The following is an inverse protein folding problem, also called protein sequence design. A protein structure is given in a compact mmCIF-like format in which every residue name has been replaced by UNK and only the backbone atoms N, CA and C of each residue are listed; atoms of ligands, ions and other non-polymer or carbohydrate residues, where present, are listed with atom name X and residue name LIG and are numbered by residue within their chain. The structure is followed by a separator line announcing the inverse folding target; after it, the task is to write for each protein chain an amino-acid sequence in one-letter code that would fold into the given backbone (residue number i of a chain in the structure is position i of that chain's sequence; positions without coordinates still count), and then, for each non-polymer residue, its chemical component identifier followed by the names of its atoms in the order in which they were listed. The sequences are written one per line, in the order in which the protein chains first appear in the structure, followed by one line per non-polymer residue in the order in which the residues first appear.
data_IF_394063784677
#
_entry.id   IF_394063784677
#
_cell.length_a   1.000
_cell.length_b   1.000
_cell.length_c   1.000
_cell.angle_alpha   90.00
_cell.angle_beta   90.00
_cell.angle_gamma   90.00
#
_symmetry.space_group_name_H-M   'P 1'
#
loop_
_entity.id
_entity.type
_entity.pdbx_description
1 polymer ?
#
# COMPACT_ATOMS: atom_id res chain seq x y z
N UNK A 1 14.92 -9.87 -21.17
CA UNK A 1 13.97 -10.72 -20.43
C UNK A 1 12.91 -10.62 -20.47
N UNK A 2 11.68 -10.82 -20.48
CA UNK A 2 9.97 -10.49 -20.50
C UNK A 2 10.10 -10.39 -18.82
N UNK A 3 9.36 -9.25 -17.84
CA UNK A 3 9.20 -9.37 -16.67
C UNK A 3 7.85 -9.27 -16.56
N UNK A 4 7.98 -9.90 -15.34
CA UNK A 4 6.29 -10.49 -14.77
C UNK A 4 5.34 -9.45 -14.96
N UNK A 5 4.19 -8.91 -15.49
CA UNK A 5 3.10 -7.73 -15.19
C UNK A 5 2.88 -7.13 -14.03
N UNK A 6 3.01 -6.51 -13.40
CA UNK A 6 2.37 -5.93 -12.16
C UNK A 6 0.64 -6.37 -12.26
N UNK A 7 0.57 -6.85 -10.63
CA UNK A 7 -0.64 -6.94 -10.27
C UNK A 7 -1.33 -5.60 -9.80
N UNK A 8 -2.89 -5.69 -10.93
CA UNK A 8 -3.77 -4.33 -10.29
C UNK A 8 -4.66 -5.02 -10.34
N UNK A 9 -5.49 -4.15 -8.97
CA UNK A 9 -6.79 -4.34 -9.08
C UNK A 9 -7.33 -2.94 -8.16
N UNK A 10 -8.19 -2.73 -8.32
CA UNK A 10 -8.66 -1.23 -7.65
C UNK A 10 -9.27 -1.64 -6.19
N UNK A 11 -8.75 -0.91 -5.09
CA UNK A 11 -8.50 -1.18 -3.71
C UNK A 11 -6.69 -0.94 -3.08
N UNK A 12 -6.76 -1.96 -3.91
CA UNK A 12 -4.83 -2.37 -3.73
C UNK A 12 -4.10 -1.07 -3.32
N UNK A 13 -3.40 -1.42 -2.11
CA UNK A 13 -2.36 -0.96 -1.42
C UNK A 13 -0.97 -1.64 -1.53
N UNK A 14 -0.50 0.06 -2.19
CA UNK A 14 1.03 -0.29 -2.21
C UNK A 14 1.94 0.29 -1.54
N UNK A 15 3.20 -0.02 -0.83
CA UNK A 15 4.16 0.72 -0.42
C UNK A 15 5.57 0.24 -1.59
N UNK A 16 5.35 2.13 -2.15
CA UNK A 16 6.27 2.34 -3.50
C UNK A 16 7.43 2.88 -2.88
N UNK A 17 8.39 2.51 -3.75
CA UNK A 17 9.97 2.92 -3.28
C UNK A 17 10.45 3.04 -4.70
N UNK A 18 10.75 4.37 -4.96
CA UNK A 18 11.96 4.88 -5.82
C UNK A 18 13.15 5.34 -5.28
N UNK A 19 14.13 5.12 -6.74
CA UNK A 19 15.26 4.87 -5.44
C UNK A 19 16.32 5.80 -6.53
N UNK A 20 17.22 6.76 -6.53
CA UNK A 20 18.10 7.66 -7.40
C UNK A 20 19.34 7.24 -7.79
N UNK A 21 19.58 7.18 -9.20
CA UNK A 21 20.43 6.41 -9.82
C UNK A 21 22.16 6.27 -8.87
N UNK A 22 22.48 4.73 -8.80
CA UNK A 22 24.10 5.08 -7.97
C UNK A 22 23.30 5.62 -6.66
N UNK A 23 22.57 5.91 -6.28
CA UNK A 23 22.30 6.29 -4.98
C UNK A 23 22.53 7.76 -4.86
N UNK A 24 22.55 8.49 -5.58
CA UNK A 24 22.25 9.91 -6.24
C UNK A 24 21.52 10.41 -5.67
N UNK A 25 21.45 12.28 -5.11
CA UNK A 25 20.29 13.03 -4.76
C UNK A 25 19.46 13.30 -6.19
N UNK A 26 18.37 12.69 -6.04
CA UNK A 26 17.55 13.14 -6.64
C UNK A 26 16.54 14.41 -6.45
N UNK A 27 17.07 15.03 -5.61
CA UNK A 27 16.31 16.24 -4.66
C UNK A 27 17.80 17.50 -4.32
N UNK A 28 17.93 18.18 -4.82
CA UNK A 28 19.41 18.60 -4.54
C UNK A 28 19.12 19.97 -4.19
N UNK A 29 18.00 20.94 -4.34
CA UNK A 29 17.16 22.56 -3.82
C UNK A 29 15.83 22.29 -3.47
N UNK A 30 15.22 23.14 -2.89
CA UNK A 30 13.74 23.02 -2.48
C UNK A 30 12.50 22.86 -3.43
N UNK A 31 13.19 23.35 -4.92
CA UNK A 31 12.39 23.42 -6.20
C UNK A 31 12.28 22.09 -6.79
N UNK A 32 13.24 21.15 -6.62
CA UNK A 32 13.25 20.36 -7.36
C UNK A 32 12.20 19.64 -6.20
N UNK A 33 11.94 19.66 -4.80
CA UNK A 33 10.99 18.84 -4.11
C UNK A 33 9.83 19.29 -4.32
N UNK A 34 9.56 20.69 -4.74
CA UNK A 34 8.19 21.58 -5.00
C UNK A 34 7.53 21.01 -6.36
N UNK A 35 8.92 20.76 -7.54
CA UNK A 35 8.77 20.27 -8.55
C UNK A 35 8.21 18.92 -8.68
N UNK A 36 8.64 18.12 -7.40
CA UNK A 36 8.04 16.60 -7.74
C UNK A 36 6.56 16.33 -7.12
N UNK A 37 6.64 17.36 -5.76
CA UNK A 37 4.79 17.43 -5.07
C UNK A 37 4.12 17.92 -5.66
N UNK A 38 4.40 18.81 -6.78
CA UNK A 38 3.47 19.84 -7.51
C UNK A 38 2.46 18.15 -9.22
N UNK A 39 3.98 17.36 -9.37
CA UNK A 39 3.58 16.82 -10.38
C UNK A 39 2.91 15.48 -9.47
N UNK A 40 3.10 15.04 -8.25
CA UNK A 40 2.44 14.01 -7.38
C UNK A 40 1.09 14.08 -7.03
N UNK A 41 1.18 15.81 -6.96
CA UNK A 41 -0.65 15.90 -6.61
C UNK A 41 -1.16 15.74 -7.58
N UNK A 42 -0.70 16.20 -9.01
CA UNK A 42 -1.20 16.49 -10.74
C UNK A 42 -1.86 14.82 -11.25
N UNK A 43 -0.81 14.43 -10.98
CA UNK A 43 -0.53 12.26 -11.25
C UNK A 43 -1.72 11.64 -10.51
N UNK A 44 -1.74 12.51 -9.12
CA UNK A 44 -2.79 11.47 -8.29
C UNK A 44 -4.31 12.19 -8.65
N UNK A 45 -4.40 13.04 -9.10
CA UNK A 45 -5.41 13.51 -9.58
C UNK A 45 -6.04 13.09 -10.23
N UNK A 46 -4.85 13.03 -11.65
CA UNK A 46 -5.46 12.21 -12.78
C UNK A 46 -5.51 10.81 -13.07
N UNK A 47 -5.44 10.36 -11.78
CA UNK A 47 -5.27 9.06 -12.05
C UNK A 47 -6.25 8.45 -10.77
N UNK A 48 -6.82 9.04 -10.61
CA UNK A 48 -7.65 8.84 -9.28
C UNK A 48 -7.16 7.81 -7.86
N UNK A 49 -6.10 8.35 -7.76
CA UNK A 49 -5.48 7.04 -6.72
C UNK A 49 -5.29 7.81 -5.26
N UNK A 50 -5.44 7.23 -4.40
CA UNK A 50 -5.33 7.42 -2.98
C UNK A 50 -3.61 7.45 -2.42
N UNK A 51 -3.37 8.60 -1.53
CA UNK A 51 -1.92 8.73 -0.90
C UNK A 51 -2.42 8.95 0.69
N UNK A 52 -1.74 7.58 1.39
CA UNK A 52 -1.95 7.55 2.82
C UNK A 52 -0.48 8.26 3.56
N UNK A 53 0.73 8.31 2.92
CA UNK A 53 1.43 8.68 3.18
C UNK A 53 2.77 9.21 2.11
N UNK A 54 3.93 9.57 2.43
CA UNK A 54 4.45 10.00 1.21
C UNK A 54 5.87 10.72 2.42
N UNK A 55 7.51 10.41 1.76
CA UNK A 55 8.09 11.22 2.26
C UNK A 55 8.99 10.90 1.26
N UNK A 56 9.87 12.06 0.63
CA UNK A 56 11.06 12.35 -0.49
C UNK A 56 11.99 12.57 0.42
N UNK A 57 12.66 11.89 0.36
CA UNK A 57 14.52 11.63 0.82
C UNK A 57 15.04 12.24 -0.12
N UNK A 58 16.46 12.66 0.31
CA UNK A 58 17.42 13.32 -0.91
C UNK A 58 17.77 12.41 -2.05
N UNK A 59 17.97 11.06 -1.97
CA UNK A 59 17.92 10.36 -2.83
C UNK A 59 16.74 9.27 -3.38
N UNK A 60 15.64 8.92 -2.49
CA UNK A 60 14.84 8.07 -2.60
C UNK A 60 13.18 8.58 -2.03
N UNK A 61 12.51 7.94 -3.03
CA UNK A 61 10.97 8.37 -2.44
C UNK A 61 10.31 7.03 -1.41
N UNK A 62 9.31 7.37 -0.97
CA UNK A 62 8.46 6.41 -0.35
C UNK A 62 6.55 7.13 -0.56
N UNK A 63 5.77 6.01 -1.02
CA UNK A 63 4.57 6.54 -1.07
C UNK A 63 3.75 5.37 -0.70
N UNK A 64 3.02 5.60 0.19
CA UNK A 64 1.64 4.35 0.54
C UNK A 64 0.82 4.80 -0.31
N UNK A 65 -0.02 4.20 -1.50
CA UNK A 65 -0.67 4.33 -2.55
C UNK A 65 -2.05 3.73 -2.46
N UNK A 66 -3.03 3.57 -2.47
CA UNK A 66 -3.92 2.78 -2.55
C UNK A 66 -4.54 3.10 -4.03
N UNK A 67 -4.68 2.17 -5.28
CA UNK A 67 -5.53 2.65 -6.36
C UNK A 67 -6.36 2.51 -6.91
N UNK A 68 -7.13 3.60 -7.33
CA UNK A 68 -8.64 3.47 -8.07
C UNK A 68 -8.93 2.77 -9.30
N UNK A 69 -9.27 2.76 -10.02
CA UNK A 69 -9.20 2.28 -11.55
C UNK A 69 -8.68 2.10 -12.40
N UNK A 70 -7.51 3.17 -12.05
CA UNK A 70 -6.22 2.97 -13.01
C UNK A 70 -5.19 2.62 -12.15
N UNK A 71 -4.72 1.85 -13.05
CA UNK A 71 -3.10 0.85 -12.87
C UNK A 71 -1.97 1.93 -12.18
N UNK A 72 -1.15 1.76 -11.22
CA UNK A 72 -0.35 2.36 -10.62
C UNK A 72 1.13 2.26 -11.42
N UNK A 73 0.79 1.58 -12.33
CA UNK A 73 2.33 1.97 -13.51
C UNK A 73 1.71 2.89 -14.19
N UNK A 74 0.29 3.34 -14.29
CA UNK A 74 0.45 4.92 -15.33
C UNK A 74 0.56 5.95 -14.31
N UNK A 75 -0.10 6.02 -12.86
CA UNK A 75 0.61 6.83 -11.80
C UNK A 75 2.03 7.47 -12.23
N UNK A 76 2.73 5.86 -11.73
CA UNK A 76 4.02 5.97 -11.71
C UNK A 76 4.93 6.55 -12.62
N UNK A 77 4.06 6.28 -13.56
CA UNK A 77 5.33 5.94 -15.14
C UNK A 77 4.84 7.89 -15.57
N UNK A 78 3.23 8.74 -15.13
CA UNK A 78 3.79 10.16 -15.43
C UNK A 78 4.29 10.77 -14.39
N UNK A 79 4.36 10.70 -13.07
CA UNK A 79 5.23 10.83 -12.34
C UNK A 79 6.58 10.76 -12.50
N UNK A 80 7.33 9.63 -12.65
CA UNK A 80 8.22 9.72 -12.76
C UNK A 80 9.46 10.48 -13.95
N UNK A 81 8.54 10.40 -15.05
CA UNK A 81 8.60 10.54 -16.67
C UNK A 81 9.26 11.98 -16.36
N UNK A 82 7.98 12.73 -15.73
CA UNK A 82 7.93 14.04 -16.00
C UNK A 82 8.93 14.97 -14.80
N UNK A 83 8.93 13.83 -13.82
CA UNK A 83 9.72 14.27 -13.04
C UNK A 83 11.63 14.61 -13.60
N UNK A 84 11.81 13.39 -13.98
CA UNK A 84 13.11 13.40 -14.57
C UNK A 84 13.52 14.00 -15.55
N UNK A 85 12.39 14.61 -16.43
CA UNK A 85 12.18 15.81 -17.68
C UNK A 85 12.83 16.83 -16.93
N UNK A 86 12.34 16.97 -15.89
CA UNK A 86 12.38 18.49 -14.90
C UNK A 86 14.10 18.23 -14.57
N UNK A 87 14.56 16.92 -14.04
CA UNK A 87 15.66 17.52 -13.30
C UNK A 87 16.63 17.30 -14.58
N UNK A 88 16.51 16.71 -16.05
CA UNK A 88 17.42 16.60 -16.71
C UNK A 88 17.21 18.03 -17.52
N UNK A 89 16.32 18.99 -17.86
CA UNK A 89 16.77 19.89 -17.96
C UNK A 89 17.41 21.16 -17.22
N UNK A 90 16.84 21.08 -15.61
CA UNK A 90 17.29 22.42 -14.72
C UNK A 90 19.04 21.86 -14.38
N UNK A 91 19.25 20.59 -14.72
CA UNK A 91 20.87 20.38 -14.60
C UNK A 91 21.72 20.04 -15.73
N UNK A 92 21.26 20.00 -16.41
CA UNK A 92 21.90 19.63 -18.37
C UNK A 92 22.15 18.30 -18.06
N UNK A 93 21.53 17.43 -17.49
CA UNK A 93 21.67 16.09 -17.59
C UNK A 93 21.03 15.13 -18.80
N UNK A 94 21.70 13.92 -19.13
CA UNK A 94 20.81 13.10 -19.37
C UNK A 94 21.21 11.75 -19.05
N UNK A 95 20.10 10.70 -20.06
CA UNK A 95 19.49 9.68 -19.05
C UNK A 95 19.01 9.51 -18.14
N UNK A 96 18.97 8.08 -17.34
CA UNK A 96 17.87 7.94 -16.26
C UNK A 96 18.50 8.50 -14.88
N UNK A 97 17.75 9.02 -14.37
CA UNK A 97 17.33 9.84 -12.94
C UNK A 97 17.44 9.02 -11.61
N UNK A 98 16.42 7.68 -12.20
CA UNK A 98 16.28 6.90 -11.19
C UNK A 98 16.92 5.26 -11.65
N UNK A 99 17.14 4.24 -10.73
CA UNK A 99 17.76 3.21 -10.42
C UNK A 99 16.46 2.36 -11.82
N UNK A 100 15.61 3.02 -12.67
CA UNK A 100 15.17 2.27 -13.71
C UNK A 100 13.63 1.93 -12.54
N UNK A 101 12.98 1.48 -12.71
CA UNK A 101 11.19 1.31 -12.49
C UNK A 101 11.18 1.16 -10.64
N UNK A 102 10.47 1.93 -10.48
CA UNK A 102 9.93 2.23 -9.11
C UNK A 102 9.71 0.60 -8.82
N UNK A 103 9.85 0.13 -7.14
CA UNK A 103 9.12 -1.12 -6.57
C UNK A 103 8.36 -0.50 -5.74
N UNK A 104 6.86 -1.66 -6.00
CA UNK A 104 5.89 -1.57 -5.52
C UNK A 104 5.35 -3.00 -4.94
N UNK A 105 4.84 -2.80 -3.66
CA UNK A 105 4.43 -3.75 -2.61
C UNK A 105 3.36 -3.63 -2.23
N UNK A 106 2.66 -4.77 -2.67
CA UNK A 106 1.24 -4.55 -1.85
C UNK A 106 1.03 -5.30 -0.59
N UNK A 107 0.37 -4.44 -0.13
CA UNK A 107 0.27 -4.12 1.42
C UNK A 107 -1.40 -5.08 1.66
N UNK A 108 -1.33 -5.57 2.86
CA UNK A 108 -2.57 -6.06 3.16
C UNK A 108 -2.82 -4.60 4.41
N UNK A 109 -3.79 -3.95 4.06
CA UNK A 109 -4.46 -2.85 4.57
C UNK A 109 -4.67 -3.10 6.10
N UNK A 110 -5.77 -4.21 6.98
CA UNK A 110 -5.92 -4.12 7.81
C UNK A 110 -4.62 -4.24 8.99
N UNK A 111 -3.81 -5.47 8.19
CA UNK A 111 -2.59 -5.17 9.40
C UNK A 111 -1.22 -4.15 8.69
N UNK A 112 -1.36 -3.42 8.07
CA UNK A 112 -0.05 -2.64 7.74
C UNK A 112 -0.24 -0.91 7.45
N UNK A 113 -1.69 -0.77 7.04
CA UNK A 113 -1.91 0.67 6.52
C UNK A 113 -0.96 2.10 8.29
N UNK A 114 -1.59 1.28 9.30
CA UNK A 114 -1.11 2.60 10.04
C UNK A 114 0.34 1.95 10.23
N UNK A 115 0.66 0.70 10.24
CA UNK A 115 2.59 0.93 10.51
C UNK A 115 3.40 1.14 9.65
N UNK A 116 2.35 1.60 8.25
CA UNK A 116 3.47 1.75 7.55
C UNK A 116 2.97 3.17 6.92
N UNK A 117 2.37 4.07 7.70
CA UNK A 117 2.09 5.88 7.91
C UNK A 117 3.03 6.07 8.54
N UNK A 118 3.33 5.69 9.78
CA UNK A 118 4.27 5.82 10.48
C UNK A 118 5.76 5.57 10.23
N UNK A 119 6.17 4.56 9.54
CA UNK A 119 7.28 3.51 9.03
C UNK A 119 7.40 4.82 8.21
N UNK A 120 7.06 5.24 7.06
CA UNK A 120 6.61 6.37 6.12
C UNK A 120 7.37 7.65 6.83
N UNK A 121 6.45 8.53 7.57
CA UNK A 121 6.69 9.91 8.31
C UNK A 121 7.86 9.72 9.38
N UNK A 122 8.48 8.77 9.98
CA UNK A 122 9.57 8.48 10.79
C UNK A 122 11.10 8.44 10.03
N UNK A 123 10.49 8.38 8.23
CA UNK A 123 11.91 8.36 7.98
C UNK A 123 13.07 9.37 7.88
N UNK A 124 12.57 10.25 7.81
CA UNK A 124 13.67 11.54 7.86
C UNK A 124 14.30 11.91 9.14
N UNK A 125 13.75 11.04 10.38
CA UNK A 125 14.25 10.83 11.61
C UNK A 125 15.25 9.78 11.76
N UNK A 126 15.18 8.75 11.12
CA UNK A 126 15.62 7.46 11.00
C UNK A 126 17.13 7.70 10.63
N UNK A 127 16.97 8.57 9.79
CA UNK A 127 18.08 9.14 8.63
C UNK A 127 18.82 9.81 9.36
N UNK A 128 18.18 10.50 10.38
CA UNK A 128 19.15 11.66 10.94
C UNK A 128 18.75 12.87 10.59
N UNK A 129 18.38 13.29 9.42
CA UNK A 129 17.81 14.47 8.76
C UNK A 129 17.34 15.76 9.78
N UNK A 130 16.48 15.15 10.56
CA UNK A 130 16.00 15.94 11.43
C UNK A 130 15.56 15.19 12.92
N UNK A 131 15.61 15.79 14.29
CA UNK A 131 15.36 15.11 15.32
C UNK A 131 14.02 14.74 15.54
N UNK A 132 13.05 15.13 15.02
CA UNK A 132 11.08 15.27 15.15
C UNK A 132 10.70 15.27 13.37
N UNK A 133 10.10 14.39 13.35
CA UNK A 133 9.54 14.27 11.87
C UNK A 133 8.60 15.29 11.93
N UNK A 134 7.98 16.29 12.09
CA UNK A 134 7.21 17.89 11.73
C UNK A 134 8.35 18.64 11.14
N UNK A 135 9.38 18.89 11.51
CA UNK A 135 10.94 19.48 11.40
C UNK A 135 11.05 19.33 9.51
N UNK A 136 10.64 18.08 8.94
CA UNK A 136 10.91 17.77 7.74
C UNK A 136 9.83 17.77 7.09
N UNK A 137 9.60 19.04 6.36
CA UNK A 137 8.86 19.55 5.45
C UNK A 137 8.55 18.60 4.01
N UNK A 138 9.59 17.95 3.56
CA UNK A 138 8.84 17.40 2.44
C UNK A 138 8.58 15.49 2.76
N UNK A 139 7.61 15.53 3.80
CA UNK A 139 6.90 14.53 4.33
C UNK A 139 5.75 14.94 4.39
N UNK A 140 4.35 13.65 4.30
CA UNK A 140 2.76 13.80 4.53
C UNK A 140 2.83 13.93 5.76
N UNK A 141 3.92 13.75 6.65
CA UNK A 141 3.19 13.80 8.31
C UNK A 141 2.72 15.41 8.52
N UNK A 142 3.18 16.34 8.47
CA UNK A 142 2.77 17.90 8.63
C UNK A 142 1.33 17.76 7.85
N UNK A 143 0.53 17.35 7.07
CA UNK A 143 -0.59 16.94 6.46
C UNK A 143 -1.53 16.64 7.60
N UNK A 144 -1.09 15.80 8.52
CA UNK A 144 -2.04 15.42 9.59
C UNK A 144 -2.05 15.92 10.80
N UNK A 145 -1.18 17.22 10.85
CA UNK A 145 -1.33 17.51 11.46
C UNK A 145 -1.92 18.92 11.89
N UNK A 146 -1.95 19.46 10.27
CA UNK A 146 -3.16 20.31 9.93
C UNK A 146 -4.44 19.96 9.44
N UNK A 147 -5.56 20.69 10.04
CA UNK A 147 -6.94 20.33 10.38
C UNK A 147 -7.17 20.35 8.99
N UNK A 148 -7.13 18.94 7.95
CA UNK A 148 -8.01 18.00 6.77
C UNK A 148 -8.01 19.38 5.68
N UNK A 149 -6.76 20.06 5.23
CA UNK A 149 -6.77 21.28 4.00
C UNK A 149 -5.46 20.38 3.36
N UNK A 150 -5.27 18.95 3.38
CA UNK A 150 -4.00 18.14 2.96
C UNK A 150 -4.43 17.64 1.54
N UNK A 151 -3.91 18.61 0.66
CA UNK A 151 -3.82 18.28 -1.37
C UNK A 151 -3.73 16.95 -1.01
N UNK A 152 -2.69 17.00 -1.20
CA UNK A 152 -1.86 15.36 -1.68
C UNK A 152 -2.06 14.34 -0.86
N UNK A 153 -2.46 13.83 0.14
CA UNK A 153 -3.00 13.09 1.55
C UNK A 153 -4.20 12.72 1.84
N UNK A 154 -4.59 11.48 1.79
CA UNK A 154 -5.89 11.44 2.51
C UNK A 154 -6.07 11.22 3.64
N UNK A 155 -5.92 12.24 4.62
CA UNK A 155 -5.84 11.94 6.42
C UNK A 155 -6.50 11.41 6.91
N UNK A 156 -8.07 12.01 6.33
CA UNK A 156 -9.13 11.22 6.60
C UNK A 156 -9.56 9.62 7.63
N UNK A 157 -9.36 8.90 6.82
CA UNK A 157 -9.31 7.48 6.93
C UNK A 157 -8.26 7.04 8.14
N UNK A 158 -7.04 7.66 8.35
CA UNK A 158 -6.15 7.51 9.08
C UNK A 158 -6.44 8.10 10.44
N UNK A 159 -6.63 9.31 10.41
CA UNK A 159 -7.42 10.06 11.65
C UNK A 159 -8.54 9.54 12.26
N UNK A 160 -9.85 9.34 11.47
CA UNK A 160 -10.69 8.59 11.52
C UNK A 160 -10.56 6.86 12.55
N UNK A 161 -9.30 6.29 12.23
CA UNK A 161 -8.95 4.53 12.78
C UNK A 161 -8.37 5.42 14.00
N UNK A 162 -7.47 6.17 14.15
CA UNK A 162 -6.56 6.41 15.28
C UNK A 162 -7.32 7.65 16.77
N UNK A 163 -8.47 7.91 16.11
CA UNK A 163 -9.54 8.78 17.11
C UNK A 163 -8.75 10.17 17.14
N UNK A 164 -8.30 10.92 15.85
CA UNK A 164 -8.22 11.83 15.65
C UNK A 164 -6.37 12.15 15.48
N UNK A 165 -6.58 14.14 15.08
CA UNK A 165 -5.13 14.45 15.06
C UNK A 165 -4.45 13.85 16.48
N UNK A 166 -5.14 14.33 17.86
CA UNK A 166 -3.69 14.00 18.99
C UNK A 166 -3.24 12.78 19.09
N UNK A 167 -4.04 11.76 18.79
CA UNK A 167 -3.71 10.71 18.63
C UNK A 167 -3.47 10.35 17.66
N UNK A 168 -3.31 10.40 16.79
CA UNK A 168 -1.78 10.12 15.03
C UNK A 168 -0.54 10.71 15.83
N UNK A 169 -0.94 12.09 16.26
CA UNK A 169 0.70 12.73 16.61
C UNK A 169 1.24 11.55 17.89
N UNK A 170 0.47 11.37 18.42
CA UNK A 170 1.07 10.22 19.24
C UNK A 170 1.64 8.46 18.50
N UNK A 171 0.72 8.13 18.32
CA UNK A 171 1.46 7.05 17.40
C UNK A 171 2.40 7.18 16.70
N UNK A 172 2.61 8.77 16.02
CA UNK A 172 3.73 8.31 15.56
C UNK A 172 5.30 9.07 16.46
N UNK A 173 4.83 9.67 17.26
CA UNK A 173 5.97 9.71 18.67
C UNK A 173 6.54 8.47 19.40
N UNK A 174 5.38 7.63 19.36
CA UNK A 174 5.71 6.27 20.20
C UNK A 174 6.55 5.71 19.62
N UNK A 175 6.59 5.73 18.05
CA UNK A 175 7.42 4.87 17.17
C UNK A 175 9.14 5.51 17.36
N UNK A 176 9.15 6.22 18.14
CA UNK A 176 10.74 6.91 18.20
C UNK A 176 11.55 6.08 18.90
N UNK A 177 10.86 5.65 20.28
CA UNK A 177 11.21 4.84 21.67
C UNK A 177 11.60 3.64 21.29
N UNK A 178 10.90 2.57 20.16
CA UNK A 178 10.56 1.21 20.14
C UNK A 178 12.24 0.68 19.80
N UNK A 179 12.65 -0.30 20.68
CA UNK A 179 13.97 -0.97 20.46
C UNK A 179 14.04 -1.41 19.20
N UNK A 180 15.38 -1.11 18.33
CA UNK A 180 15.10 -0.75 16.90
C UNK A 180 15.67 -2.34 16.76
N UNK A 181 14.43 -3.42 15.80
CA UNK A 181 15.22 -3.92 14.68
C UNK A 181 15.62 -3.70 13.45
N UNK A 182 16.69 -3.28 13.48
CA UNK A 182 17.64 -2.96 12.17
C UNK A 182 17.62 -3.98 10.84
N UNK A 183 16.84 -5.11 11.36
CA UNK A 183 16.27 -6.34 10.33
C UNK A 183 14.83 -5.72 9.47
N UNK A 184 14.48 -4.67 10.49
CA UNK A 184 13.21 -4.31 9.97
C UNK A 184 13.36 -3.37 8.23
N UNK A 185 14.50 -2.50 8.46
CA UNK A 185 15.10 -1.65 7.68
C UNK A 185 16.47 -1.73 6.44
N UNK A 186 16.65 -2.99 7.18
CA UNK A 186 18.00 -3.16 6.66
C UNK A 186 18.09 -4.10 4.97
N UNK A 187 16.57 -3.96 3.98
CA UNK A 187 16.05 -4.27 2.75
C UNK A 187 16.86 -3.10 2.07
N UNK A 188 18.03 -3.50 1.79
CA UNK A 188 18.38 -3.07 0.60
C UNK A 188 18.22 -4.33 -0.58
N UNK A 189 17.47 -3.92 -1.64
CA UNK A 189 16.86 -4.36 -2.35
C UNK A 189 16.10 -6.14 -2.31
N UNK A 190 14.82 -5.71 -1.94
CA UNK A 190 14.07 -6.63 -2.54
C UNK A 190 12.69 -6.13 -3.61
N UNK A 191 12.60 -7.05 -4.97
CA UNK A 191 11.62 -6.94 -5.45
C UNK A 191 10.34 -7.47 -4.99
N UNK A 192 10.09 -8.39 -4.06
CA UNK A 192 8.51 -8.26 -3.69
C UNK A 192 9.03 -8.31 -1.98
N UNK A 193 7.76 -7.97 -1.83
CA UNK A 193 7.14 -8.38 -0.42
C UNK A 193 6.35 -9.11 -0.13
N UNK A 194 6.51 -10.43 -0.12
CA UNK A 194 5.35 -11.51 -0.36
C UNK A 194 6.26 -12.75 0.18
N UNK A 195 7.48 -13.19 -0.21
CA UNK A 195 8.14 -14.45 0.56
C UNK A 195 8.34 -14.01 2.27
N UNK A 196 8.22 -15.69 3.04
CA UNK A 196 8.65 -15.89 4.35
C UNK A 196 9.52 -14.32 4.87
N UNK A 197 9.36 -13.70 6.18
CA UNK A 197 9.76 -13.02 6.90
C UNK A 197 9.30 -11.84 7.43
N UNK A 198 8.71 -11.03 6.73
CA UNK A 198 8.27 -9.59 7.11
C UNK A 198 7.36 -9.55 7.84
N UNK A 199 6.03 -10.57 7.65
CA UNK A 199 4.81 -10.65 7.82
C UNK A 199 4.90 -10.91 9.42
N UNK A 200 5.71 -12.45 9.44
CA UNK A 200 6.12 -12.68 11.37
C UNK A 200 7.05 -11.44 11.80
N UNK A 201 7.60 -10.85 11.52
CA UNK A 201 8.67 -9.51 12.07
C UNK A 201 7.81 -8.79 12.41
N UNK A 202 6.46 -8.71 11.76
CA UNK A 202 5.57 -7.29 11.95
C UNK A 202 4.40 -7.75 13.28
N UNK A 203 3.93 -9.13 12.75
CA UNK A 203 3.13 -9.66 13.54
C UNK A 203 3.78 -9.38 15.40
N UNK A 204 5.14 -10.04 15.09
CA UNK A 204 6.03 -10.06 16.38
C UNK A 204 5.97 -8.89 17.84
N UNK A 205 5.68 -7.68 16.82
CA UNK A 205 5.67 -6.49 17.43
C UNK A 205 4.66 -5.87 17.52
N UNK A 206 3.20 -6.22 16.69
CA UNK A 206 2.26 -5.48 17.25
C UNK A 206 1.18 -6.81 17.83
N UNK A 207 1.63 -7.69 18.41
CA UNK A 207 1.23 -8.51 19.06
C UNK A 207 0.98 -8.78 20.76
N UNK A 208 1.41 -7.04 21.47
CA UNK A 208 1.12 -6.56 22.45
C UNK A 208 -0.13 -5.75 23.01
N UNK A 209 -1.22 -5.52 21.95
CA UNK A 209 -1.95 -4.56 22.26
C UNK A 209 -3.31 -4.92 21.67
N UNK A 210 -3.31 -6.12 21.25
CA UNK A 210 -5.35 -6.54 20.36
C UNK A 210 -5.85 -7.44 21.13
N UNK A 211 -6.80 -7.58 21.78
CA UNK A 211 -7.44 -8.13 22.54
C UNK A 211 -8.49 -8.76 21.44
N UNK A 212 -8.27 -9.55 20.79
CA UNK A 212 -8.80 -10.29 19.70
C UNK A 212 -10.24 -11.40 20.11
N UNK A 213 -11.05 -10.48 19.63
CA UNK A 213 -12.57 -11.63 19.67
C UNK A 213 -12.43 -12.77 18.60
N UNK A 214 -12.04 -13.89 19.11
CA UNK A 214 -11.97 -15.04 18.38
C UNK A 214 -12.80 -14.86 17.24
N UNK A 215 -12.39 -15.43 15.73
CA UNK A 215 -12.85 -15.41 15.01
C UNK A 215 -12.99 -16.62 14.88
N UNK A 216 -14.14 -17.33 14.04
CA UNK A 216 -14.54 -18.66 13.69
C UNK A 216 -13.20 -19.32 12.97
N UNK A 217 -12.73 -20.90 12.64
CA UNK A 217 -11.87 -21.04 11.81
C UNK A 217 -12.22 -20.61 10.09
N UNK A 218 -11.24 -20.37 9.53
CA UNK A 218 -11.76 -20.52 7.98
C UNK A 218 -12.44 -21.36 7.30
N UNK A 219 -12.35 -22.96 7.69
CA UNK A 219 -12.76 -24.02 7.31
C UNK A 219 -14.11 -23.89 7.83
N UNK A 220 -14.63 -23.81 9.02
CA UNK A 220 -16.06 -23.71 9.40
C UNK A 220 -16.61 -22.66 8.67
N UNK A 221 -16.05 -21.43 8.49
CA UNK A 221 -17.04 -20.63 7.96
C UNK A 221 -17.14 -20.73 6.74
N UNK A 222 -16.47 -21.59 5.68
CA UNK A 222 -15.87 -21.53 4.98
C UNK A 222 -17.20 -22.63 4.23
N UNK A 223 -17.24 -24.03 4.62
CA UNK A 223 -18.76 -24.41 4.38
C UNK A 223 -19.98 -23.97 4.87
N UNK A 224 -19.93 -23.03 5.59
CA UNK A 224 -21.36 -22.49 5.94
C UNK A 224 -21.56 -21.51 4.81
N UNK A 225 -20.24 -20.98 4.13
CA UNK A 225 -20.20 -19.90 2.59
C UNK A 225 -20.68 -20.49 1.73
N UNK A 226 -19.96 -22.09 1.99
CA UNK A 226 -20.42 -23.19 0.13
C UNK A 226 -21.68 -23.02 0.13
N UNK A 227 -22.62 -23.85 1.46
CA UNK A 227 -24.20 -24.05 1.02
C UNK A 227 -24.86 -23.03 0.95
N UNK A 228 -24.29 -21.44 1.35
CA UNK A 228 -25.46 -20.60 0.99
C UNK A 228 -25.28 -20.01 -0.72
N UNK A 229 -23.75 -20.42 -1.03
CA UNK A 229 -23.61 -20.34 -2.66
C UNK A 229 -23.90 -21.34 -3.15
N UNK A 230 -24.47 -22.32 -2.80
CA UNK A 230 -25.41 -23.53 -3.07
C UNK A 230 -24.01 -24.25 -3.91
N UNK A 231 -23.33 -24.91 -3.51
CA UNK A 231 -21.97 -25.87 -3.89
C UNK A 231 -21.14 -26.12 -2.75
N UNK A 232 -20.12 -26.51 -3.17
CA UNK A 232 -19.10 -27.42 -2.20
C UNK A 232 -18.09 -26.89 -2.02
N UNK A 233 -17.12 -26.97 -0.84
CA UNK A 233 -15.98 -26.44 -0.87
C UNK A 233 -15.03 -27.13 -1.94
N UNK A 234 -14.81 -28.46 -2.01
CA UNK A 234 -14.18 -28.60 -3.00
C UNK A 234 -13.99 -28.12 -4.43
N UNK A 235 -15.42 -27.82 -4.69
CA UNK A 235 -15.60 -27.06 -6.06
C UNK A 235 -15.26 -26.03 -6.10
N UNK A 236 -15.16 -25.37 -4.85
CA UNK A 236 -14.58 -23.73 -4.66
C UNK A 236 -13.00 -23.17 -5.04
N UNK A 237 -12.34 -24.98 -3.82
CA UNK A 237 -11.16 -25.16 -3.86
C UNK A 237 -10.44 -25.57 -5.36
N UNK A 238 -11.20 -26.33 -5.53
CA UNK A 238 -10.80 -26.76 -7.18
C UNK A 238 -10.37 -26.16 -8.51
N UNK A 239 -9.92 -26.50 -9.34
CA UNK A 239 -9.07 -26.01 -10.42
C UNK A 239 -10.62 -25.84 -11.43
N UNK A 240 -11.48 -26.04 -11.46
CA UNK A 240 -13.13 -25.67 -11.95
C UNK A 240 -13.29 -24.67 -12.90
N UNK A 241 -12.95 -23.93 -14.26
CA UNK A 241 -13.35 -22.78 -14.38
C UNK A 241 -14.55 -22.87 -15.31
N UNK A 242 -15.52 -23.43 -15.27
CA UNK A 242 -16.80 -23.25 -15.81
C UNK A 242 -17.70 -22.19 -15.10
N UNK A 243 -17.84 -21.13 -15.66
CA UNK A 243 -18.51 -19.83 -15.66
C UNK A 243 -19.51 -19.94 -14.07
N UNK A 244 -20.37 -20.62 -14.13
CA UNK A 244 -21.24 -20.92 -12.77
C UNK A 244 -20.26 -20.72 -11.59
N UNK A 245 -19.33 -21.77 -11.57
CA UNK A 245 -18.63 -22.56 -10.43
C UNK A 245 -16.84 -21.25 -10.08
N UNK A 246 -17.21 -20.58 -11.18
CA UNK A 246 -15.99 -19.48 -10.97
C UNK A 246 -16.73 -18.23 -10.51
N UNK A 247 -18.20 -18.11 -10.45
CA UNK A 247 -18.95 -17.10 -10.42
C UNK A 247 -18.89 -17.20 -8.81
N UNK A 248 -19.67 -18.64 -8.43
CA UNK A 248 -19.72 -18.99 -6.41
C UNK A 248 -18.58 -18.60 -6.06
N UNK A 249 -17.41 -19.28 -6.64
CA UNK A 249 -16.10 -19.11 -6.33
C UNK A 249 -15.65 -17.59 -5.40
N UNK A 250 -15.98 -16.45 -6.71
CA UNK A 250 -15.65 -15.19 -6.45
C UNK A 250 -16.59 -14.91 -5.26
N UNK A 251 -18.01 -14.84 -5.33
CA UNK A 251 -18.71 -14.76 -4.47
C UNK A 251 -18.63 -15.37 -2.68
N UNK A 252 -18.10 -16.74 -2.78
CA UNK A 252 -17.31 -17.21 -1.53
C UNK A 252 -16.28 -16.14 -0.75
N UNK A 253 -14.92 -16.18 -1.94
CA UNK A 253 -14.37 -15.14 -1.20
C UNK A 253 -15.18 -13.30 -1.12
N UNK A 254 -15.55 -12.74 -1.70
CA UNK A 254 -16.49 -12.07 -1.42
C UNK A 254 -17.30 -12.19 0.35
N UNK A 255 -17.88 -13.03 0.21
CA UNK A 255 -18.31 -13.08 1.81
C UNK A 255 -17.25 -13.36 3.17
N UNK A 256 -16.73 -14.01 2.76
CA UNK A 256 -15.76 -14.06 3.80
C UNK A 256 -14.70 -12.81 3.71
N UNK A 257 -14.13 -12.13 2.89
CA UNK A 257 -13.43 -10.82 3.25
C UNK A 257 -14.62 -9.77 3.82
N UNK A 258 -15.20 -9.42 3.06
CA UNK A 258 -16.20 -8.42 3.49
C UNK A 258 -16.99 -8.63 4.39
N UNK A 259 -18.05 -9.94 4.73
CA UNK A 259 -18.49 -10.30 5.50
C UNK A 259 -18.06 -10.69 6.86
N UNK A 260 -17.06 -11.49 6.85
CA UNK A 260 -16.53 -12.38 7.77
C UNK A 260 -15.38 -11.72 7.97
N UNK A 261 -14.64 -11.08 7.55
CA UNK A 261 -13.57 -10.04 7.52
C UNK A 261 -12.32 -11.05 7.77
N UNK A 262 -12.56 -11.53 7.07
CA UNK A 262 -11.15 -12.61 6.95
C UNK A 262 -9.77 -12.01 6.09
N UNK A 263 -8.54 -11.84 6.03
CA UNK A 263 -7.57 -10.97 5.34
C UNK A 263 -7.34 -11.86 4.25
N UNK A 264 -7.47 -11.02 3.00
CA UNK A 264 -6.79 -11.54 1.69
C UNK A 264 -6.12 -12.68 1.36
N UNK A 265 -5.19 -12.37 2.21
CA UNK A 265 -3.75 -13.29 2.53
C UNK A 265 -4.00 -14.67 3.27
N UNK A 266 -4.95 -14.85 4.12
CA UNK A 266 -5.68 -16.02 4.64
C UNK A 266 -6.38 -16.60 3.80
N UNK A 267 -7.63 -16.15 3.17
CA UNK A 267 -8.16 -16.84 2.00
C UNK A 267 -7.67 -17.20 0.71
N UNK A 268 -6.32 -16.85 0.43
CA UNK A 268 -5.78 -17.19 -0.81
C UNK A 268 -4.75 -18.19 -0.53
N UNK A 269 -4.43 -18.64 1.27
CA UNK A 269 -3.77 -19.53 1.59
C UNK A 269 -4.73 -20.90 1.68
N UNK A 270 -5.66 -20.67 2.46
CA UNK A 270 -6.47 -21.51 2.72
C UNK A 270 -7.39 -22.08 0.80
N UNK A 271 -7.44 -20.82 0.09
CA UNK A 271 -8.17 -22.04 -1.37
C UNK A 271 -6.47 -22.09 -2.10
N UNK A 272 -5.65 -22.00 -1.76
CA UNK A 272 -4.06 -22.48 -2.37
C UNK A 272 -3.80 -21.75 -3.31
N UNK A 273 -4.17 -20.44 -3.51
CA UNK A 273 -4.56 -19.84 -4.63
C UNK A 273 -3.59 -18.41 -4.25
N UNK A 274 -2.91 -18.01 -5.20
CA UNK A 274 -2.28 -16.25 -5.40
C UNK A 274 -3.23 -15.18 -4.71
N UNK A 275 -2.82 -14.28 -3.44
CA UNK A 275 -3.53 -13.13 -3.04
C UNK A 275 -3.90 -11.99 -4.65
N UNK A 276 -3.35 -12.05 -5.56
CA UNK A 276 -3.57 -11.46 -7.25
C UNK A 276 -5.23 -11.94 -7.58
N UNK A 277 -5.36 -13.71 -7.43
CA UNK A 277 -6.61 -14.14 -7.71
C UNK A 277 -7.76 -13.37 -6.86
N UNK A 278 -7.27 -13.79 -5.74
CA UNK A 278 -8.10 -13.61 -4.52
C UNK A 278 -9.31 -11.87 -4.91
N UNK A 279 -7.66 -11.00 -4.68
CA UNK A 279 -8.40 -9.60 -5.70
C UNK A 279 -9.13 -9.09 -6.33
N UNK A 280 -8.29 -10.29 -7.59
CA UNK A 280 -9.42 -10.10 -8.76
C UNK A 280 -10.95 -10.79 -8.84
N UNK A 281 -10.72 -11.62 -8.03
CA UNK A 281 -12.14 -12.26 -7.75
C UNK A 281 -12.99 -10.70 -7.00
N UNK A 282 -12.61 -10.55 -5.93
CA UNK A 282 -13.52 -9.52 -5.39
C UNK A 282 -13.97 -8.37 -6.52
N UNK A 283 -12.73 -7.76 -7.29
CA UNK A 283 -12.80 -6.28 -7.80
C UNK A 283 -13.91 -6.56 -9.11
N UNK A 284 -13.89 -7.70 -9.55
CA UNK A 284 -14.87 -8.31 -10.22
C UNK A 284 -16.61 -8.18 -10.02
N UNK A 285 -16.83 -8.54 -8.57
CA UNK A 285 -17.84 -8.02 -7.93
C UNK A 285 -18.41 -6.83 -7.54
N UNK A 286 -17.43 -6.54 -6.98
CA UNK A 286 -17.68 -5.12 -6.71
C UNK A 286 -18.34 -4.07 -8.03
N UNK A 287 -17.48 -4.45 -9.16
CA UNK A 287 -18.09 -3.85 -10.38
C UNK A 287 -19.62 -4.04 -10.64
N UNK A 288 -19.56 -5.12 -10.95
CA UNK A 288 -21.40 -6.06 -10.61
C UNK A 288 -22.09 -5.14 -10.35
N UNK A 289 -21.74 -5.48 -9.04
CA UNK A 289 -22.56 -4.65 -8.24
C UNK A 289 -23.19 -2.94 -7.65
N UNK A 290 -22.09 -2.19 -8.75
CA UNK A 290 -22.28 -0.88 -8.53
C UNK A 290 -22.90 -0.71 -10.12
N UNK A 291 -22.96 -1.56 -11.17
CA UNK A 291 -23.59 -1.83 -12.11
C UNK A 291 -25.32 -2.32 -12.24
N UNK A 292 -25.40 -2.46 -11.00
CA UNK A 292 -26.82 -3.02 -10.62
C UNK A 292 -27.67 -2.12 -9.64
N UNK A 293 -27.05 -1.50 -8.85
CA UNK A 293 -27.83 -0.09 -7.98
C UNK A 293 -27.53 0.92 -9.44
N UNK A 294 -27.63 1.05 -10.34
CA UNK A 294 -28.03 2.22 -11.61
C UNK A 294 -29.42 1.48 -12.60
#
# INVERSE_FOLDING_TARGET
MSRRPRIFAPGLLYHVIVRGNQRRKTFRCDDDYKAYLDRLERYRAKCHVRIYAYCLMPNHVHLLVETGSTPLAKFMQGLQQSYTQHFNRSYRKVGHLFQGRYKAIICDRDKYLLALVRYIHLNPVRAKLVTRPERYSYSGHNSYLTNGTAKIVEVTPILKLLGGKKAYERFVLEGLGGNHNEAYYAVEDQRFLGEQGFGEAISRGTEQNEERRAKKPIETTFREIARRVETTPGLLRGRDRRWDISTKRAEAVALLVWEYGYAVSEVAKYLGRDQANISTMLSRLSARETERSR
#
